data_IF_246729092923
#
_entry.id   IF_246729092923
#
_cell.length_a   1.000
_cell.length_b   1.000
_cell.length_c   1.000
_cell.angle_alpha   90.00
_cell.angle_beta   90.00
_cell.angle_gamma   90.00
#
_symmetry.space_group_name_H-M   'P 1'
#
loop_
_entity.id
_entity.type
_entity.pdbx_description
1 polymer ?
#
# COMPACT_ATOMS: atom_id res chain seq x y z
N UNK A 1 -3.12 1.07 4.96
CA UNK A 1 -2.18 0.13 3.88
C UNK A 1 -1.02 0.18 4.61
N UNK A 2 -0.26 -0.82 4.84
CA UNK A 2 1.34 -1.01 5.42
C UNK A 2 1.98 -2.08 4.91
N UNK A 3 3.24 -1.97 4.39
CA UNK A 3 4.18 -2.51 3.88
C UNK A 3 5.00 -3.47 5.28
N UNK A 4 4.91 -4.99 5.35
CA UNK A 4 5.06 -5.72 6.24
C UNK A 4 6.45 -6.21 5.12
N UNK A 5 7.34 -5.96 4.43
CA UNK A 5 8.38 -6.96 4.20
C UNK A 5 9.10 -5.26 3.54
N UNK A 6 10.73 -5.31 3.35
CA UNK A 6 11.48 -4.90 2.87
C UNK A 6 11.98 -4.85 1.70
N UNK A 7 10.99 -6.11 0.53
CA UNK A 7 11.26 -6.11 -0.45
C UNK A 7 12.86 -7.21 -0.28
N UNK A 8 12.98 -7.84 0.70
CA UNK A 8 14.17 -9.09 0.85
C UNK A 8 14.25 -10.12 -0.10
N UNK A 9 15.32 -10.32 -0.37
CA UNK A 9 15.08 -11.74 -1.42
C UNK A 9 14.52 -12.83 -1.05
N UNK A 10 13.87 -13.76 -1.37
CA UNK A 10 12.94 -14.74 -1.30
C UNK A 10 13.62 -16.33 -1.91
N UNK A 11 14.27 -15.65 -2.85
CA UNK A 11 14.54 -17.10 -3.68
C UNK A 11 15.92 -16.35 -3.94
N UNK A 12 17.30 -16.59 -3.36
CA UNK A 12 18.02 -16.21 -3.87
C UNK A 12 19.01 -16.59 -5.33
N UNK A 13 19.08 -17.89 -5.41
CA UNK A 13 19.24 -18.99 -6.70
C UNK A 13 18.51 -18.54 -7.77
N UNK A 14 17.17 -17.53 -7.67
CA UNK A 14 16.70 -17.04 -8.86
C UNK A 14 17.11 -15.93 -9.27
N UNK A 15 17.77 -14.81 -8.00
CA UNK A 15 18.18 -13.31 -8.59
C UNK A 15 19.29 -13.76 -8.69
N UNK A 16 20.09 -14.35 -8.53
CA UNK A 16 21.99 -14.50 -8.74
C UNK A 16 21.53 -14.85 -9.88
N UNK A 17 20.62 -15.90 -10.32
CA UNK A 17 20.18 -16.10 -12.05
C UNK A 17 19.94 -14.79 -12.66
N UNK A 18 18.81 -14.33 -12.82
CA UNK A 18 18.07 -13.97 -12.68
C UNK A 18 17.60 -12.31 -13.38
N UNK A 19 18.50 -11.91 -12.07
CA UNK A 19 18.48 -10.57 -11.88
C UNK A 19 19.30 -9.56 -12.83
N UNK A 20 19.26 -8.33 -13.42
CA UNK A 20 20.38 -7.67 -14.44
C UNK A 20 21.54 -7.08 -12.82
N UNK A 21 20.84 -7.10 -11.98
CA UNK A 21 22.02 -6.49 -11.12
C UNK A 21 21.64 -7.73 -10.03
N UNK A 22 22.31 -9.12 -9.54
CA UNK A 22 22.25 -9.88 -8.70
C UNK A 22 22.87 -9.10 -7.11
N UNK A 23 23.40 -8.31 -7.38
CA UNK A 23 23.82 -7.54 -6.21
C UNK A 23 23.25 -6.90 -5.28
N UNK A 24 21.76 -6.07 -5.94
CA UNK A 24 21.17 -4.88 -5.77
C UNK A 24 20.50 -5.21 -4.60
N UNK A 25 20.20 -4.32 -3.43
CA UNK A 25 19.18 -4.61 -2.43
C UNK A 25 17.74 -4.94 -2.12
N UNK A 26 17.44 -4.39 -1.53
CA UNK A 26 15.82 -4.79 -1.13
C UNK A 26 15.35 -4.04 -1.99
N UNK A 27 13.93 -4.00 -2.54
CA UNK A 27 12.81 -2.79 -3.25
C UNK A 27 13.41 -1.43 -2.52
N UNK A 28 13.83 -0.75 -3.77
CA UNK A 28 14.42 0.95 -3.57
C UNK A 28 12.54 1.87 -3.37
N UNK A 29 11.66 1.20 -3.70
CA UNK A 29 10.22 1.95 -3.83
C UNK A 29 9.23 2.04 -2.20
N UNK A 30 10.05 0.94 -1.47
CA UNK A 30 8.85 0.92 -0.25
C UNK A 30 9.87 0.47 0.96
N UNK A 31 9.54 0.97 2.18
CA UNK A 31 10.38 0.46 3.67
C UNK A 31 9.88 -0.43 3.82
N UNK A 32 9.92 -1.34 4.88
CA UNK A 32 8.87 -1.63 6.10
C UNK A 32 8.83 -0.29 6.75
N UNK A 33 7.23 -0.31 7.31
CA UNK A 33 6.91 0.26 8.06
C UNK A 33 6.53 1.71 7.19
N UNK A 34 6.42 1.66 6.01
CA UNK A 34 5.86 2.93 4.99
C UNK A 34 4.44 2.47 5.39
N UNK A 35 3.56 3.43 5.55
CA UNK A 35 2.08 3.67 5.74
C UNK A 35 1.14 4.83 5.14
N UNK A 36 0.54 4.23 4.28
CA UNK A 36 -0.59 5.11 3.36
C UNK A 36 -1.87 5.05 3.84
N UNK A 37 -2.23 6.41 4.06
CA UNK A 37 -3.85 6.51 3.86
C UNK A 37 -4.53 6.90 2.85
N UNK A 38 -5.19 5.97 2.34
CA UNK A 38 -6.14 6.27 1.00
C UNK A 38 -7.88 6.96 1.41
N UNK A 39 -7.99 7.67 0.57
CA UNK A 39 -9.44 8.52 0.99
C UNK A 39 -9.85 8.44 -0.45
N UNK A 40 -11.50 8.75 -0.25
CA UNK A 40 -12.22 8.56 -1.64
C UNK A 40 -13.30 9.74 -1.15
N UNK A 41 -12.99 10.92 -1.16
CA UNK A 41 -13.88 11.83 -1.03
C UNK A 41 -13.91 13.24 -1.89
N UNK A 42 -14.84 13.99 -2.15
CA UNK A 42 -14.99 15.41 -3.08
C UNK A 42 -13.19 15.98 -3.48
N UNK A 43 -12.73 15.99 -2.59
CA UNK A 43 -11.78 17.11 -2.48
C UNK A 43 -10.44 15.77 -2.29
N UNK A 44 -10.40 14.62 -2.28
CA UNK A 44 -8.85 13.87 -2.46
C UNK A 44 -9.78 12.28 -2.97
N UNK A 45 -9.43 11.82 -4.10
CA UNK A 45 -9.56 10.87 -4.67
C UNK A 45 -8.27 9.48 -5.15
N UNK A 46 -7.39 8.96 -3.97
CA UNK A 46 -6.22 8.48 -4.05
C UNK A 46 -6.45 7.38 -4.65
N UNK A 47 -7.76 6.77 -5.14
CA UNK A 47 -7.65 5.60 -6.02
C UNK A 47 -7.28 5.69 -7.41
N UNK A 48 -7.66 7.03 -8.12
CA UNK A 48 -6.95 7.36 -9.50
C UNK A 48 -5.80 8.68 -9.56
N UNK A 49 -5.78 8.98 -8.38
CA UNK A 49 -4.64 9.44 -8.30
C UNK A 49 -3.49 9.68 -7.19
N UNK A 50 -3.44 8.69 -6.67
CA UNK A 50 -2.70 7.95 -5.64
C UNK A 50 -1.14 8.65 -6.16
N UNK A 51 -0.50 9.08 -4.65
CA UNK A 51 0.55 9.85 -5.08
C UNK A 51 0.80 10.70 -6.18
N UNK A 52 -0.12 11.07 -6.90
CA UNK A 52 0.34 12.33 -8.20
C UNK A 52 1.21 11.00 -9.05
N UNK A 53 0.47 9.60 -9.57
CA UNK A 53 1.29 8.63 -10.19
C UNK A 53 2.38 8.29 -10.06
N UNK A 54 3.11 8.37 -8.64
CA UNK A 54 4.42 8.03 -8.22
C UNK A 54 4.54 6.67 -7.06
N UNK A 55 3.29 6.16 -7.18
CA UNK A 55 3.23 4.84 -6.51
C UNK A 55 3.36 3.63 -7.67
N UNK A 56 4.38 2.80 -6.85
CA UNK A 56 4.97 2.23 -7.73
C UNK A 56 3.93 1.11 -8.57
N UNK A 57 4.09 1.04 -9.93
CA UNK A 57 3.00 0.33 -10.58
C UNK A 57 2.61 -1.36 -10.45
N UNK A 58 3.50 -1.76 -9.93
CA UNK A 58 3.87 -3.06 -9.53
C UNK A 58 2.94 -3.48 -8.50
N UNK A 59 3.60 -2.83 -7.70
CA UNK A 59 2.69 -2.62 -6.35
C UNK A 59 0.69 -2.49 -6.57
N UNK A 60 0.49 -1.46 -7.35
CA UNK A 60 -0.28 -0.86 -7.63
C UNK A 60 -1.49 -2.17 -8.18
N UNK A 61 -1.23 -2.53 -9.16
CA UNK A 61 -1.50 -3.32 -10.04
C UNK A 61 -2.27 -4.78 -9.14
N UNK A 62 -0.97 -5.20 -8.36
CA UNK A 62 -1.42 -6.18 -7.78
C UNK A 62 -2.58 -5.82 -6.41
N UNK A 63 -2.32 -4.58 -5.59
CA UNK A 63 -3.40 -4.45 -4.88
C UNK A 63 -4.73 -3.23 -4.84
N UNK A 64 -4.76 -2.86 -6.16
CA UNK A 64 -5.66 -1.78 -6.52
C UNK A 64 -7.13 -2.44 -6.14
N UNK A 65 -7.29 -3.71 -6.82
CA UNK A 65 -8.74 -4.45 -6.39
C UNK A 65 -8.85 -4.07 -4.87
N UNK A 66 -8.09 -4.50 -3.96
CA UNK A 66 -8.24 -4.67 -2.24
C UNK A 66 -8.78 -3.03 -2.14
N UNK A 67 -7.94 -2.10 -2.57
CA UNK A 67 -8.40 -0.53 -1.65
C UNK A 67 -9.33 -0.31 -2.50
N UNK A 68 -9.63 -0.85 -3.65
CA UNK A 68 -10.99 -0.17 -4.32
C UNK A 68 -12.00 -0.61 -3.35
N UNK A 69 -11.82 -1.73 -3.35
CA UNK A 69 -13.13 -2.46 -2.39
C UNK A 69 -13.43 -2.00 -1.12
N UNK A 70 -12.32 -1.77 -0.31
CA UNK A 70 -12.24 -1.03 1.08
C UNK A 70 -12.82 0.73 0.78
N UNK A 71 -12.39 1.15 -0.11
CA UNK A 71 -13.01 2.64 -0.02
C UNK A 71 -14.45 2.43 -0.69
N UNK A 72 -14.69 0.82 -1.54
CA UNK A 72 -16.49 1.07 -1.49
C UNK A 72 -17.14 0.72 0.08
N UNK A 73 -16.50 0.36 0.80
CA UNK A 73 -16.98 0.27 1.92
C UNK A 73 -17.58 -1.27 1.75
N UNK A 74 -17.14 -2.20 1.34
CA UNK A 74 -17.09 -3.98 1.05
C UNK A 74 -16.35 -4.46 1.71
N UNK A 75 -16.21 -5.82 1.88
CA UNK A 75 -16.02 -6.71 2.21
C UNK A 75 -14.66 -6.72 1.52
N UNK A 76 -13.31 -7.14 1.83
CA UNK A 76 -12.06 -6.81 1.37
C UNK A 76 -11.91 -8.51 1.04
N UNK A 77 -12.07 -9.64 1.52
CA UNK A 77 -11.88 -11.22 0.98
C UNK A 77 -12.31 -11.65 2.14
N UNK A 78 -13.77 -11.97 1.65
CA UNK A 78 -14.46 -12.43 2.59
C UNK A 78 -14.44 -13.95 2.62
N UNK A 79 -13.62 -14.81 4.31
CA UNK A 79 -13.22 -16.01 5.08
C UNK A 79 -11.66 -16.03 4.17
N UNK A 80 -11.20 -14.88 3.87
CA UNK A 80 -9.84 -15.66 3.27
C UNK A 80 -8.67 -14.76 4.31
N UNK A 81 -9.09 -14.01 5.46
CA UNK A 81 -8.98 -14.02 6.73
C UNK A 81 -9.75 -13.54 7.44
N UNK A 82 -9.37 -13.51 9.05
CA UNK A 82 -10.38 -13.78 10.32
C UNK A 82 -11.07 -12.45 10.00
N UNK A 83 -10.54 -11.33 9.46
CA UNK A 83 -11.11 -10.02 9.55
C UNK A 83 -11.73 -9.60 8.14
N UNK A 84 -12.77 -9.47 8.04
CA UNK A 84 -13.10 -9.06 6.75
C UNK A 84 -12.87 -7.47 5.89
N UNK A 85 -12.53 -6.63 6.53
CA UNK A 85 -11.48 -5.66 6.49
C UNK A 85 -10.35 -5.29 6.13
N UNK A 86 -9.89 -6.80 6.18
CA UNK A 86 -8.19 -6.35 5.66
C UNK A 86 -8.25 -7.35 4.48
N UNK A 87 -7.04 -7.49 4.09
CA UNK A 87 -6.08 -7.92 3.19
C UNK A 87 -4.42 -8.17 3.62
N UNK A 88 -3.84 -9.30 3.22
CA UNK A 88 -2.25 -9.05 3.13
C UNK A 88 -2.12 -9.75 1.61
N UNK A 89 -1.64 -8.46 1.23
CA UNK A 89 -1.14 -8.72 -0.42
C UNK A 89 0.45 -8.55 -1.11
N UNK A 90 0.64 -8.80 -1.81
CA UNK A 90 2.01 -8.82 -2.28
C UNK A 90 2.19 -7.89 -3.73
N UNK A 91 3.31 -7.00 -3.91
CA UNK A 91 3.25 -6.39 -5.24
C UNK A 91 3.69 -7.74 -6.17
N UNK A 92 3.41 -7.11 -7.57
CA UNK A 92 3.95 -8.20 -8.57
C UNK A 92 5.33 -8.99 -8.74
N UNK A 93 6.63 -8.19 -8.11
CA UNK A 93 7.73 -8.66 -8.18
C UNK A 93 7.95 -9.68 -7.37
N UNK A 94 8.16 -10.94 -7.73
CA UNK A 94 8.29 -12.19 -7.27
C UNK A 94 9.88 -12.27 -6.67
N UNK A 95 10.49 -11.24 -7.06
CA UNK A 95 12.48 -11.38 -6.59
C UNK A 95 12.58 -10.64 -5.76
N UNK A 96 12.06 -9.71 -5.39
CA UNK A 96 12.13 -8.79 -4.14
C UNK A 96 10.64 -8.23 -3.29
N UNK A 97 9.98 -9.31 -3.07
CA UNK A 97 8.81 -9.21 -2.86
C UNK A 97 8.51 -7.85 -1.92
N UNK A 98 7.62 -7.34 -1.88
CA UNK A 98 6.91 -6.28 -1.08
C UNK A 98 5.61 -6.66 -0.43
N UNK A 99 5.36 -6.85 1.06
CA UNK A 99 4.02 -6.99 1.42
C UNK A 99 2.66 -5.88 1.73
N UNK A 100 1.74 -5.69 1.64
CA UNK A 100 0.76 -5.02 1.85
C UNK A 100 -0.18 -5.54 2.95
N UNK A 101 -0.45 -5.10 3.82
CA UNK A 101 -1.52 -4.94 4.70
C UNK A 101 -2.27 -4.19 4.40
N UNK A 102 -3.70 -4.13 4.25
CA UNK A 102 -4.51 -3.31 3.90
C UNK A 102 -5.72 -3.24 4.43
N UNK A 103 -5.93 -2.24 5.04
CA UNK A 103 -7.27 -2.25 6.14
C UNK A 103 -8.12 -0.93 6.12
N UNK A 104 -9.46 -1.52 5.85
CA UNK A 104 -10.61 -0.38 5.78
C UNK A 104 -10.81 -0.32 7.15
N UNK A 105 -10.74 1.41 6.98
CA UNK A 105 -11.00 1.72 8.48
C UNK A 105 -12.25 3.02 8.27
N UNK A 106 -13.46 2.45 8.97
CA UNK A 106 -14.58 2.87 9.53
C UNK A 106 -15.13 3.89 10.56
N UNK A 107 -14.45 4.88 10.01
CA UNK A 107 -13.86 5.81 11.10
C UNK A 107 -14.76 6.99 10.72
N UNK A 108 -16.44 7.93 11.46
CA UNK A 108 -16.62 9.13 11.23
C UNK A 108 -15.82 10.29 11.65
N UNK A 109 -15.26 10.94 10.47
CA UNK A 109 -14.52 12.48 10.15
C UNK A 109 -15.40 13.25 10.89
N UNK A 110 -14.49 13.52 12.49
CA UNK A 110 -14.63 14.94 13.29
C UNK A 110 -13.21 15.28 13.74
N UNK A 111 -13.64 16.38 14.55
CA UNK A 111 -11.85 17.13 14.74
C UNK A 111 -11.47 15.92 15.65
N UNK A 112 -11.53 15.13 15.97
CA UNK A 112 -10.75 14.40 17.41
C UNK A 112 -9.90 13.69 16.01
N UNK A 113 -11.39 12.66 15.43
CA UNK A 113 -10.16 11.79 13.97
C UNK A 113 -9.08 12.19 13.27
N UNK A 114 -9.49 14.13 12.61
CA UNK A 114 -8.70 14.64 11.77
C UNK A 114 -7.70 14.96 12.63
N UNK A 115 -7.78 15.36 14.08
CA UNK A 115 -6.38 15.84 14.39
C UNK A 115 -5.38 14.26 14.85
N UNK A 116 -5.97 13.15 15.44
CA UNK A 116 -5.52 12.00 15.42
C UNK A 116 -4.71 11.29 14.13
N UNK A 117 -5.45 11.57 12.72
CA UNK A 117 -4.96 11.12 11.44
C UNK A 117 -3.39 12.24 11.13
N UNK A 118 -3.65 13.66 11.42
CA UNK A 118 -2.88 14.38 11.48
C UNK A 118 -1.22 14.14 12.20
N UNK A 119 -1.37 13.29 13.12
CA UNK A 119 -0.22 12.78 13.92
C UNK A 119 0.08 11.89 13.66
N UNK A 120 -0.73 11.21 12.44
CA UNK A 120 0.11 9.89 11.76
C UNK A 120 1.19 10.31 10.86
N UNK A 121 2.10 9.44 10.91
CA UNK A 121 3.41 9.39 9.66
C UNK A 121 3.17 8.32 8.44
N UNK A 122 1.87 9.61 8.01
CA UNK A 122 1.21 8.96 6.53
C UNK A 122 2.08 9.57 5.22
N UNK A 123 2.00 8.60 4.25
CA UNK A 123 3.28 8.95 3.08
C UNK A 123 2.43 9.77 2.04
N UNK A 124 1.58 9.54 2.07
CA UNK A 124 0.72 10.25 1.07
C UNK A 124 -0.55 11.24 1.55
N UNK A 125 0.05 11.99 2.13
CA UNK A 125 -1.02 12.88 2.55
C UNK A 125 -1.40 13.54 0.97
N UNK A 126 -2.52 14.13 0.98
CA UNK A 126 -3.02 15.16 0.08
C UNK A 126 -2.05 16.19 -0.61
N UNK A 127 -1.46 16.73 0.41
CA UNK A 127 -0.23 17.24 0.33
C UNK A 127 0.95 16.84 -0.59
N UNK A 128 1.06 15.47 -0.13
CA UNK A 128 2.57 14.51 -0.96
C UNK A 128 2.04 14.11 -2.27
N UNK A 129 0.69 13.62 -2.37
CA UNK A 129 0.23 13.53 -3.77
C UNK A 129 -0.43 14.20 -5.01
N UNK A 130 -0.77 15.56 -4.12
CA UNK A 130 -1.12 16.39 -4.81
C UNK A 130 -0.29 17.99 -5.48
N UNK A 131 1.11 18.25 -4.93
CA UNK A 131 2.18 18.88 -5.25
C UNK A 131 2.99 18.51 -5.60
N UNK A 132 3.68 17.51 -5.77
CA UNK A 132 4.48 16.53 -6.26
C UNK A 132 5.52 16.74 -7.68
#
# INVERSE_FOLDING_TARGET
>A
MQNNSSGTKVFPELQEKYLADPKSGPCSCFKVGDTFLLKRTPQQDDFYHLMNGKFCGEAWDAISRYVYTALQGGSIMHSWTNDERMMIACCNDGTRPVIFKIERIDIPENEEVKQWLKKQNFKNTAEDAYTG
#
